data_IF_630754084108
#
_entry.id   IF_630754084108
#
_cell.length_a   1.000
_cell.length_b   1.000
_cell.length_c   1.000
_cell.angle_alpha   90.00
_cell.angle_beta   90.00
_cell.angle_gamma   90.00
#
_symmetry.space_group_name_H-M   'P 1'
#
loop_
_entity.id
_entity.type
_entity.pdbx_description
1 polymer ?
#
# COMPACT_ATOMS: atom_id res chain seq x y z
N UNK A 1 -18.24 -1.14 -1.31
CA UNK A 1 -17.96 0.24 -1.87
C UNK A 1 -17.34 0.61 0.01
N UNK A 2 -18.61 0.57 1.14
CA UNK A 2 -17.70 0.80 2.37
C UNK A 2 -16.44 0.35 2.55
N UNK A 3 -16.23 -1.03 2.70
CA UNK A 3 -14.86 -1.34 2.75
C UNK A 3 -13.48 -0.99 1.71
N UNK A 4 -13.98 -0.90 0.28
CA UNK A 4 -12.63 -0.03 -0.46
C UNK A 4 -12.31 1.44 0.65
N UNK A 5 -13.33 2.41 0.68
CA UNK A 5 -13.08 3.45 1.25
C UNK A 5 -12.49 3.24 2.93
N UNK A 6 -13.21 2.25 3.88
CA UNK A 6 -12.19 1.86 4.85
C UNK A 6 -10.29 1.82 4.76
N UNK A 7 -10.06 0.87 3.43
CA UNK A 7 -8.69 0.07 2.97
C UNK A 7 -8.32 1.61 2.71
N UNK A 8 -8.93 2.47 1.98
CA UNK A 8 -8.24 3.94 1.59
C UNK A 8 -7.56 4.42 2.79
N UNK A 9 -8.66 5.02 3.03
CA UNK A 9 -8.92 5.70 4.50
C UNK A 9 -7.16 5.28 5.39
N UNK A 10 -7.00 3.89 5.73
CA UNK A 10 -6.34 3.40 6.20
C UNK A 10 -4.71 3.51 5.75
N UNK A 11 -4.88 3.40 4.37
CA UNK A 11 -3.95 3.68 3.88
C UNK A 11 -2.98 4.64 3.49
N UNK A 12 -3.70 6.37 3.75
CA UNK A 12 -3.80 7.56 3.23
C UNK A 12 -3.30 7.92 4.69
N UNK A 13 -3.64 7.34 5.91
CA UNK A 13 -3.31 7.50 7.55
C UNK A 13 -1.87 6.74 7.92
N UNK A 14 -1.18 6.25 6.77
CA UNK A 14 -0.27 6.27 6.64
C UNK A 14 0.75 6.83 5.89
N UNK A 15 1.58 7.44 6.56
CA UNK A 15 2.80 8.82 5.62
C UNK A 15 3.88 8.05 4.99
N UNK A 16 3.67 7.07 4.34
CA UNK A 16 4.63 6.52 3.42
C UNK A 16 5.40 7.91 2.97
N UNK A 17 5.96 8.37 2.88
CA UNK A 17 6.97 8.84 1.90
C UNK A 17 8.64 8.75 1.25
N UNK A 18 8.37 8.48 0.06
CA UNK A 18 9.21 7.94 -0.51
C UNK A 18 10.94 7.88 0.33
N UNK A 19 11.57 6.80 0.55
CA UNK A 19 10.79 5.31 0.06
C UNK A 19 10.04 4.02 1.22
N UNK A 20 10.32 5.44 2.37
CA UNK A 20 9.17 4.48 3.76
C UNK A 20 7.70 4.40 3.71
N UNK A 21 8.03 2.68 3.34
CA UNK A 21 6.31 2.03 3.26
C UNK A 21 5.44 2.56 4.10
N UNK A 22 5.93 3.00 5.26
CA UNK A 22 5.24 2.93 6.69
C UNK A 22 4.10 2.06 7.12
N UNK A 23 4.39 0.65 6.39
CA UNK A 23 3.54 -0.43 6.69
C UNK A 23 2.32 -0.71 5.96
N UNK A 24 2.39 0.03 4.80
CA UNK A 24 1.53 0.08 3.73
C UNK A 24 1.27 -1.35 3.50
N UNK A 25 2.20 -1.51 2.43
CA UNK A 25 2.76 -3.15 2.20
C UNK A 25 2.19 -4.36 3.30
N UNK A 26 2.43 -4.35 4.49
CA UNK A 26 1.89 -5.33 5.72
C UNK A 26 0.71 -5.28 5.80
N UNK A 27 0.17 -4.48 5.72
CA UNK A 27 -1.45 -3.99 5.53
C UNK A 27 -1.99 -4.82 4.42
N UNK A 28 -1.71 -4.72 2.89
CA UNK A 28 -2.30 -4.98 1.94
C UNK A 28 -2.03 -6.81 2.34
N UNK A 29 -0.83 -7.18 2.68
CA UNK A 29 -0.26 -8.72 2.42
C UNK A 29 -1.44 -9.12 3.72
N UNK A 30 -1.32 -8.83 4.96
CA UNK A 30 -2.06 -9.64 5.55
C UNK A 30 -3.74 -9.79 4.86
N UNK A 31 -4.47 -8.52 4.51
CA UNK A 31 -5.59 -8.82 3.58
C UNK A 31 -5.70 -9.67 2.45
N UNK A 32 -4.71 -9.82 1.74
CA UNK A 32 -4.20 -10.83 0.60
C UNK A 32 -3.93 -12.05 0.73
N UNK A 33 -3.40 -12.60 2.13
CA UNK A 33 -2.89 -13.83 2.82
C UNK A 33 -4.49 -14.20 3.32
N UNK A 34 -5.47 -13.41 3.56
CA UNK A 34 -6.81 -14.20 4.27
C UNK A 34 -7.19 -14.94 3.12
N UNK A 35 -7.44 -14.49 2.06
CA UNK A 35 -7.97 -14.53 0.59
C UNK A 35 -7.25 -15.69 -0.11
N UNK A 36 -5.96 -16.18 0.38
CA UNK A 36 -5.34 -17.43 -0.35
C UNK A 36 -4.15 -16.35 -1.36
N UNK A 37 -3.73 -15.41 -1.08
CA UNK A 37 -2.63 -15.28 -1.99
C UNK A 37 -1.18 -15.72 -1.51
N UNK A 38 -0.41 -15.92 -2.41
CA UNK A 38 0.81 -16.27 -1.77
C UNK A 38 1.45 -14.52 -1.83
N UNK A 39 2.08 -14.02 -0.86
CA UNK A 39 2.55 -12.86 -0.33
C UNK A 39 4.57 -12.94 -0.69
N UNK A 40 5.20 -12.27 -1.57
CA UNK A 40 6.34 -12.35 -1.44
C UNK A 40 6.80 -11.25 -1.13
N UNK A 41 7.28 -11.11 0.17
CA UNK A 41 8.57 -9.32 0.26
C UNK A 41 9.35 -9.39 -0.32
N UNK A 42 9.76 -8.46 -1.21
CA UNK A 42 10.83 -8.43 -2.06
C UNK A 42 11.77 -6.96 -1.45
N UNK A 43 12.32 -6.59 -0.84
CA UNK A 43 13.06 -5.59 -0.18
C UNK A 43 14.68 -5.36 -1.16
N UNK A 44 14.54 -4.45 -1.72
CA UNK A 44 15.86 -3.76 -2.09
C UNK A 44 16.44 -2.48 -2.07
N UNK A 45 18.03 -2.57 -0.70
CA UNK A 45 18.25 -1.58 -0.82
C UNK A 45 17.06 -0.68 0.26
N UNK A 46 16.88 0.46 0.51
CA UNK A 46 15.67 1.19 0.92
C UNK A 46 14.49 0.84 0.51
N UNK A 47 14.27 0.18 -0.70
CA UNK A 47 12.67 0.05 -1.09
C UNK A 47 12.18 -1.41 -0.43
N UNK A 48 10.98 -1.56 -0.04
CA UNK A 48 10.11 -2.63 -0.11
C UNK A 48 9.39 -3.04 -1.43
N UNK A 49 9.14 -3.92 -1.92
CA UNK A 49 8.44 -4.12 -2.86
C UNK A 49 7.51 -5.68 -2.31
N UNK A 50 6.22 -5.36 -2.78
CA UNK A 50 5.48 -6.85 -2.84
C UNK A 50 5.68 -7.46 -4.39
N UNK A 51 5.21 -8.90 -4.30
CA UNK A 51 4.39 -9.40 -5.07
C UNK A 51 4.21 -10.14 -4.67
N UNK A 52 2.38 -10.34 -4.58
CA UNK A 52 0.99 -11.22 -4.37
C UNK A 52 0.54 -12.01 -5.68
N UNK A 53 0.52 -12.99 -5.26
CA UNK A 53 -0.46 -14.10 -6.19
C UNK A 53 -1.10 -14.76 -5.86
N UNK A 54 -2.20 -15.37 -6.92
CA UNK A 54 -3.25 -15.91 -6.37
C UNK A 54 -3.01 -17.18 -7.85
N UNK A 55 -3.16 -18.21 -7.70
CA UNK A 55 -2.67 -19.47 -8.53
C UNK A 55 -1.61 -18.93 -9.20
N UNK A 56 -1.14 -20.31 -10.31
CA UNK A 56 0.19 -20.84 -10.73
C UNK A 56 0.03 -20.75 -12.29
N UNK A 57 -0.57 -20.85 -12.59
CA UNK A 57 -1.58 -21.07 -14.27
C UNK A 57 -1.24 -19.28 -15.23
N UNK A 58 -1.68 -19.55 -16.39
CA UNK A 58 -2.53 -18.74 -17.30
C UNK A 58 -3.74 -18.41 -17.94
N UNK A 59 -4.20 -17.42 -18.51
CA UNK A 59 -3.11 -16.08 -17.96
C UNK A 59 -3.07 -15.24 -16.77
N UNK A 60 -2.27 -14.48 -16.84
CA UNK A 60 -1.70 -14.15 -15.46
C UNK A 60 -2.03 -12.38 -15.53
N UNK A 61 -2.91 -12.35 -14.71
CA UNK A 61 -3.21 -10.68 -14.59
C UNK A 61 -2.75 -9.72 -13.58
N UNK A 62 -2.32 -8.76 -13.68
CA UNK A 62 -1.32 -8.30 -12.45
C UNK A 62 -1.80 -6.79 -12.74
N UNK A 63 -2.56 -6.06 -11.05
CA UNK A 63 -2.09 -4.73 -10.77
C UNK A 63 -0.62 -4.05 -10.09
N UNK A 64 -0.40 -3.58 -10.65
CA UNK A 64 0.72 -2.91 -10.37
C UNK A 64 0.60 -1.18 -9.64
N UNK A 65 1.33 -1.07 -8.55
CA UNK A 65 1.20 0.56 -7.98
C UNK A 65 2.22 0.55 -7.56
N UNK A 66 2.32 2.09 -6.36
CA UNK A 66 3.07 2.62 -5.28
C UNK A 66 2.63 2.50 -4.02
N UNK A 67 3.10 2.43 -3.02
CA UNK A 67 2.59 3.28 -1.78
C UNK A 67 2.88 4.18 -1.27
N UNK A 68 3.85 4.64 -1.73
CA UNK A 68 4.99 5.82 -1.03
C UNK A 68 4.48 6.76 -1.90
N UNK A 69 4.45 8.26 -1.27
CA UNK A 69 3.53 9.45 -1.58
C UNK A 69 4.81 10.34 -1.78
N UNK A 70 4.84 11.54 -2.04
CA UNK A 70 5.45 12.57 -2.00
C UNK A 70 5.23 13.25 -0.69
N UNK A 71 6.37 14.89 -0.36
CA UNK A 71 6.14 15.30 1.01
C UNK A 71 4.90 15.98 0.46
N UNK A 72 4.36 16.22 1.79
CA UNK A 72 2.75 17.03 2.01
C UNK A 72 3.28 18.32 1.85
N UNK A 73 4.44 18.81 1.89
CA UNK A 73 4.75 20.62 1.83
C UNK A 73 4.08 21.12 3.33
N UNK A 74 3.97 22.22 3.30
CA UNK A 74 3.48 23.20 4.83
C UNK A 74 2.12 22.74 4.92
N UNK A 75 2.02 22.09 6.52
CA UNK A 75 0.62 21.48 6.60
C UNK A 75 -0.23 22.79 6.95
N UNK A 76 -0.16 23.55 7.22
CA UNK A 76 -0.83 25.64 7.20
C UNK A 76 -1.44 25.40 5.44
N UNK A 77 -1.03 25.12 4.89
CA UNK A 77 -1.40 25.19 3.57
C UNK A 77 -2.94 24.31 3.11
N UNK A 78 -3.08 23.32 3.77
CA UNK A 78 -3.80 22.52 3.99
C UNK A 78 -5.47 22.82 4.71
N UNK A 79 -6.54 22.36 4.14
CA UNK A 79 -7.14 22.24 4.81
C UNK A 79 -7.69 21.02 5.80
N UNK A 80 -7.08 20.41 5.53
CA UNK A 80 -7.23 19.04 6.48
C UNK A 80 -6.06 18.29 6.77
N UNK A 81 -6.17 17.82 7.73
CA UNK A 81 -4.38 16.93 7.91
C UNK A 81 -4.12 15.93 6.71
N UNK A 82 -3.15 15.95 5.82
CA UNK A 82 -2.84 15.06 4.84
C UNK A 82 -2.98 13.73 4.63
N UNK A 83 -2.75 13.62 6.07
CA UNK A 83 -2.91 11.55 6.55
C UNK A 83 -4.04 11.74 8.07
N UNK A 84 -4.92 12.42 7.48
CA UNK A 84 -5.99 11.96 8.64
C UNK A 84 -7.14 12.27 7.60
N UNK A 85 -7.84 11.24 7.12
CA UNK A 85 -8.25 11.05 6.64
C UNK A 85 -10.33 10.96 6.70
#
# INVERSE_FOLDING_TARGET
MKEVIVLAEKLIALPSITPDDAGCQQLIMDQLMEVGFHCEPLRFGDVDNLWARYGKQSPLIVFAGHTDVVPPGPLTDWTSPPFEP
#
